data_IF_316791622676
#
_entry.id   IF_316791622676
#
_cell.length_a   1.000
_cell.length_b   1.000
_cell.length_c   1.000
_cell.angle_alpha   90.00
_cell.angle_beta   90.00
_cell.angle_gamma   90.00
#
_symmetry.space_group_name_H-M   'P 1'
#
loop_
_entity.id
_entity.type
_entity.pdbx_description
1 polymer ?
#
# COMPACT_ATOMS: atom_id res chain seq x y z
N UNK A 1 58.47 5.59 26.41
CA UNK A 1 57.10 5.72 26.24
C UNK A 1 56.71 7.24 25.39
N UNK A 2 56.90 7.50 24.11
CA UNK A 2 56.69 8.49 23.91
C UNK A 2 55.57 9.42 23.66
N UNK A 3 55.41 10.60 24.51
CA UNK A 3 54.43 10.95 24.29
C UNK A 3 53.84 11.77 22.98
N UNK A 4 52.68 11.73 22.92
CA UNK A 4 51.50 12.04 21.86
C UNK A 4 51.58 13.41 22.48
N UNK A 5 52.01 13.81 20.85
CA UNK A 5 51.48 15.39 21.23
C UNK A 5 49.97 15.56 21.25
N UNK A 6 49.69 16.88 22.44
CA UNK A 6 48.26 17.08 22.57
C UNK A 6 47.55 17.37 21.15
N UNK A 7 48.43 18.46 20.36
CA UNK A 7 47.86 18.91 19.41
C UNK A 7 47.05 17.61 18.30
N UNK A 8 47.88 16.57 18.29
CA UNK A 8 47.80 14.95 17.10
C UNK A 8 46.44 14.66 18.14
N UNK A 9 46.13 14.40 19.35
CA UNK A 9 45.44 14.07 20.50
C UNK A 9 43.90 14.86 19.80
N UNK A 10 43.72 15.97 20.00
CA UNK A 10 42.33 16.41 19.75
C UNK A 10 42.26 16.49 18.11
N UNK A 11 42.99 16.07 17.21
CA UNK A 11 42.21 16.11 15.74
C UNK A 11 42.02 14.95 15.49
N UNK A 12 42.25 13.30 16.67
CA UNK A 12 41.89 12.35 16.30
C UNK A 12 40.08 12.34 17.19
N UNK A 13 39.94 13.21 18.59
CA UNK A 13 38.83 12.91 18.96
C UNK A 13 37.62 13.95 17.87
N UNK A 14 38.03 15.02 17.25
CA UNK A 14 37.70 15.82 16.53
C UNK A 14 37.04 14.65 15.13
N UNK A 15 37.72 14.05 14.89
CA UNK A 15 37.36 13.33 13.43
C UNK A 15 36.82 12.14 14.11
N UNK A 16 36.77 11.68 15.55
CA UNK A 16 35.56 10.29 15.81
C UNK A 16 34.39 11.33 16.12
N UNK A 17 34.15 12.13 16.55
CA UNK A 17 32.84 13.16 16.86
C UNK A 17 32.56 13.01 15.16
N UNK A 18 33.07 13.75 14.17
CA UNK A 18 33.08 14.04 12.80
C UNK A 18 31.43 12.53 12.83
N UNK A 19 32.88 11.77 12.29
CA UNK A 19 32.19 10.25 11.81
C UNK A 19 31.04 9.57 13.14
N UNK A 20 31.08 10.02 14.15
CA UNK A 20 29.94 9.78 14.51
C UNK A 20 28.79 10.84 14.60
N UNK A 21 28.78 11.86 13.96
CA UNK A 21 27.58 12.18 13.61
C UNK A 21 27.11 12.14 12.57
N UNK A 22 27.87 11.52 11.27
CA UNK A 22 27.63 11.35 9.96
C UNK A 22 27.12 10.07 10.56
N UNK A 23 27.24 9.41 11.10
CA UNK A 23 26.74 7.84 11.58
C UNK A 23 25.34 8.29 11.81
N UNK A 24 25.03 9.14 12.84
CA UNK A 24 23.92 9.22 13.20
C UNK A 24 22.58 9.48 12.20
N UNK A 25 23.41 10.46 11.50
CA UNK A 25 22.47 11.18 10.63
C UNK A 25 22.24 10.43 9.86
N UNK A 26 22.97 9.41 8.83
CA UNK A 26 22.71 8.56 7.99
C UNK A 26 22.04 7.44 8.35
N UNK A 27 22.29 6.72 9.46
CA UNK A 27 20.95 5.76 10.01
C UNK A 27 19.82 6.33 9.98
N UNK A 28 19.47 7.72 10.26
CA UNK A 28 17.75 8.70 10.51
C UNK A 28 17.71 8.39 9.13
N UNK A 29 18.42 8.90 8.09
CA UNK A 29 17.55 8.68 6.83
C UNK A 29 17.36 7.57 5.56
N UNK A 30 18.03 6.44 6.52
CA UNK A 30 18.01 4.80 5.58
C UNK A 30 16.54 4.70 6.70
N UNK A 31 16.36 5.01 7.70
CA UNK A 31 15.09 4.53 8.11
C UNK A 31 13.91 5.08 7.81
N UNK A 32 13.80 6.59 7.13
CA UNK A 32 12.88 7.52 6.40
C UNK A 32 12.67 6.98 5.25
N UNK A 33 13.53 6.43 4.26
CA UNK A 33 13.34 6.14 3.43
C UNK A 33 13.14 4.93 3.24
N UNK A 34 13.30 3.74 3.73
CA UNK A 34 12.14 2.72 4.20
C UNK A 34 10.69 2.85 4.10
N UNK A 35 10.60 3.72 5.14
CA UNK A 35 8.69 4.04 5.29
C UNK A 35 8.19 4.99 3.79
N UNK A 36 9.57 5.04 3.31
CA UNK A 36 8.66 5.51 1.77
C UNK A 36 8.85 4.78 1.15
N UNK A 37 9.33 3.53 1.07
CA UNK A 37 9.22 2.87 0.31
C UNK A 37 8.54 1.54 -0.03
N UNK A 38 7.37 1.81 1.51
CA UNK A 38 5.99 1.04 1.67
C UNK A 38 4.94 1.76 1.59
N UNK A 39 4.98 3.01 0.92
CA UNK A 39 4.56 3.32 -0.31
C UNK A 39 2.97 4.03 0.06
N UNK A 40 2.73 4.22 1.10
CA UNK A 40 1.42 4.95 1.72
C UNK A 40 1.59 5.70 2.95
N UNK A 41 1.19 6.59 3.15
CA UNK A 41 0.75 7.94 3.75
C UNK A 41 -0.69 8.32 3.75
N UNK A 42 -1.35 9.17 5.18
CA UNK A 42 -2.39 9.22 5.24
C UNK A 42 -3.49 10.09 4.42
N UNK A 43 -2.59 10.39 3.12
CA UNK A 43 -3.04 11.07 1.62
C UNK A 43 -2.65 10.51 1.24
N UNK A 44 -2.04 9.44 0.77
CA UNK A 44 -1.45 9.09 -0.51
C UNK A 44 -1.95 7.83 -1.17
N UNK A 45 -2.66 7.54 -2.24
CA UNK A 45 -2.83 6.28 -2.60
C UNK A 45 -2.23 5.19 -2.91
N UNK A 46 -2.57 4.14 -2.40
CA UNK A 46 -1.88 2.64 -1.83
C UNK A 46 -2.33 2.12 -3.43
N UNK A 47 -1.27 1.16 -4.05
CA UNK A 47 -1.20 0.18 -5.05
C UNK A 47 -0.98 -0.63 -5.07
N UNK A 48 -1.56 -2.17 -5.08
CA UNK A 48 -2.02 -3.70 -4.98
C UNK A 48 -0.97 -4.21 -5.59
N UNK A 49 -0.04 -4.98 -5.18
CA UNK A 49 0.24 -5.88 -5.36
C UNK A 49 0.59 -6.91 -6.05
N UNK A 50 1.07 -6.97 -7.81
CA UNK A 50 0.58 -8.23 -8.34
C UNK A 50 0.74 -9.68 -8.25
N UNK A 51 -0.40 -10.45 -8.47
CA UNK A 51 -0.21 -11.85 -8.27
C UNK A 51 -0.48 -12.62 -9.30
N UNK A 52 0.05 -13.81 -9.59
CA UNK A 52 -0.27 -14.70 -10.33
C UNK A 52 -1.34 -16.00 -9.62
N UNK A 53 -2.89 -15.70 -10.24
CA UNK A 53 -3.85 -16.55 -9.93
C UNK A 53 -4.32 -17.80 -11.06
N UNK A 54 -5.19 -18.76 -10.61
CA UNK A 54 -5.95 -18.86 -11.39
C UNK A 54 -7.38 -18.62 -10.57
N UNK A 55 -8.16 -18.51 -11.76
CA UNK A 55 -9.34 -17.98 -11.34
C UNK A 55 -10.60 -18.56 -10.91
N UNK A 56 -10.69 -20.03 -11.32
CA UNK A 56 -11.23 -20.94 -10.83
C UNK A 56 -11.26 -21.24 -9.31
N UNK A 57 -10.08 -20.43 -8.55
CA UNK A 57 -9.90 -20.98 -7.29
C UNK A 57 -10.13 -19.65 -6.71
N UNK A 58 -10.75 -18.47 -6.93
CA UNK A 58 -11.01 -17.40 -6.55
C UNK A 58 -12.77 -17.45 -6.06
N UNK A 59 -12.91 -17.32 -5.17
CA UNK A 59 -14.60 -16.98 -4.78
C UNK A 59 -14.94 -15.64 -4.63
N UNK A 60 -15.46 -15.31 -5.90
CA UNK A 60 -16.25 -14.05 -6.02
C UNK A 60 -17.29 -13.90 -5.05
N UNK A 61 -17.07 -12.60 -4.81
CA UNK A 61 -17.76 -11.98 -3.33
C UNK A 61 -18.55 -11.01 -4.19
N UNK A 62 -17.81 -10.17 -5.20
CA UNK A 62 -18.42 -8.92 -5.74
C UNK A 62 -17.84 -8.81 -7.44
N UNK A 63 -18.75 -8.58 -7.66
CA UNK A 63 -17.91 -8.29 -9.86
C UNK A 63 -18.70 -7.26 -9.86
N UNK A 64 -18.77 -6.74 -11.31
CA UNK A 64 -18.65 -5.25 -11.81
C UNK A 64 -18.20 -5.81 -13.26
N UNK A 65 -19.42 -5.18 -14.17
CA UNK A 65 -19.14 -5.56 -15.82
C UNK A 65 -19.27 -3.99 -16.59
N UNK A 66 -18.46 -4.07 -16.96
CA UNK A 66 -18.82 -2.49 -18.17
C UNK A 66 -18.22 -3.15 -19.41
N UNK A 67 -18.88 -2.91 -20.28
CA UNK A 67 -18.53 -3.71 -21.78
C UNK A 67 -17.09 -4.75 -21.96
N UNK A 68 -16.16 -5.08 -22.32
CA UNK A 68 -16.16 -6.34 -22.21
C UNK A 68 -15.11 -6.72 -21.34
N UNK A 69 -15.14 -5.34 -20.15
CA UNK A 69 -14.06 -5.72 -19.24
C UNK A 69 -15.06 -6.40 -17.57
N UNK A 70 -14.78 -6.93 -16.70
CA UNK A 70 -14.92 -7.26 -15.67
C UNK A 70 -14.07 -7.27 -14.40
N UNK A 71 -14.57 -6.33 -13.36
CA UNK A 71 -13.72 -6.05 -12.43
C UNK A 71 -14.44 -7.27 -10.93
N UNK A 72 -13.32 -7.85 -10.68
CA UNK A 72 -13.87 -9.00 -9.27
C UNK A 72 -13.27 -8.86 -8.21
N UNK A 73 -14.09 -9.11 -7.56
CA UNK A 73 -13.65 -8.68 -5.57
C UNK A 73 -13.86 -9.64 -4.93
N UNK A 74 -12.64 -10.58 -4.17
CA UNK A 74 -12.70 -11.69 -3.42
C UNK A 74 -11.92 -11.32 -2.36
N UNK A 75 -12.51 -11.91 -1.13
CA UNK A 75 -11.68 -11.76 0.30
C UNK A 75 -12.20 -10.91 1.07
N UNK A 76 -14.00 -10.27 0.72
CA UNK A 76 -14.64 -8.91 1.51
C UNK A 76 -15.24 -10.13 2.42
N UNK A 77 -16.01 -11.04 2.55
CA UNK A 77 -16.71 -11.78 3.49
C UNK A 77 -16.05 -12.46 4.81
N UNK A 78 -14.65 -13.04 4.22
CA UNK A 78 -14.40 -14.10 5.06
C UNK A 78 -12.54 -13.64 5.79
N UNK A 79 -12.52 -12.90 6.17
CA UNK A 79 -11.37 -12.21 6.47
C UNK A 79 -9.95 -12.77 6.43
N UNK A 80 -10.18 -12.76 4.48
CA UNK A 80 -9.24 -13.39 3.78
C UNK A 80 -8.43 -11.78 3.34
N UNK A 81 -7.12 -11.80 2.77
CA UNK A 81 -6.85 -10.21 2.22
C UNK A 81 -7.28 -10.10 0.87
N UNK A 82 -8.01 -9.36 0.65
CA UNK A 82 -9.26 -8.80 -0.65
C UNK A 82 -8.35 -9.08 -2.10
N UNK A 83 -8.50 -9.94 -2.99
CA UNK A 83 -7.93 -9.73 -3.91
C UNK A 83 -9.01 -8.81 -5.00
N UNK A 84 -8.41 -8.24 -6.14
CA UNK A 84 -8.81 -7.13 -7.14
C UNK A 84 -8.44 -7.73 -8.56
N UNK A 85 -9.37 -8.41 -9.18
CA UNK A 85 -9.15 -9.13 -10.47
C UNK A 85 -9.82 -7.73 -11.90
N UNK A 86 -8.94 -8.05 -12.78
CA UNK A 86 -9.28 -7.44 -13.81
C UNK A 86 -9.64 -8.36 -15.16
N UNK A 87 -10.50 -8.72 -15.63
CA UNK A 87 -10.92 -9.64 -16.35
C UNK A 87 -11.06 -8.63 -18.35
N UNK A 88 -10.69 -9.07 -18.98
CA UNK A 88 -10.98 -8.66 -20.34
C UNK A 88 -11.41 -9.79 -21.65
N UNK A 89 -12.74 -9.94 -21.95
CA UNK A 89 -13.41 -10.38 -22.93
C UNK A 89 -13.13 -12.87 -22.15
N UNK A 90 -13.00 -11.96 -20.85
CA UNK A 90 -13.26 -14.00 -19.73
C UNK A 90 -11.88 -14.11 -20.00
N UNK A 91 -10.43 -13.30 -20.40
CA UNK A 91 -9.51 -13.46 -20.12
C UNK A 91 -8.71 -12.56 -18.72
N UNK A 92 -8.06 -13.26 -17.77
CA UNK A 92 -7.18 -12.65 -17.13
C UNK A 92 -6.39 -11.27 -17.27
N UNK A 93 -6.47 -10.58 -16.85
CA UNK A 93 -5.82 -9.27 -17.60
C UNK A 93 -4.75 -9.13 -16.62
N UNK A 94 -5.16 -9.08 -15.07
CA UNK A 94 -4.31 -8.82 -13.99
C UNK A 94 -4.86 -9.56 -12.95
N UNK A 95 -4.21 -9.37 -12.06
CA UNK A 95 -4.73 -9.70 -10.32
C UNK A 95 -3.63 -9.02 -9.12
N UNK A 96 -4.82 -8.71 -8.68
CA UNK A 96 -3.76 -7.57 -7.43
C UNK A 96 -4.10 -7.84 -6.26
N UNK A 97 -3.17 -8.28 -5.29
CA UNK A 97 -3.80 -8.56 -3.96
C UNK A 97 -3.92 -6.87 -3.34
N UNK A 98 -4.94 -6.74 -2.53
CA UNK A 98 -4.89 -5.50 -2.26
C UNK A 98 -3.96 -5.67 -0.60
N UNK A 99 -2.65 -4.97 -0.92
CA UNK A 99 -1.74 -5.64 0.62
C UNK A 99 -2.18 -4.73 2.08
N UNK A 100 -2.61 -4.99 2.90
CA UNK A 100 -3.02 -4.16 4.34
C UNK A 100 -1.79 -3.34 4.69
N UNK A 101 -0.78 -3.77 4.35
CA UNK A 101 0.01 -3.29 5.02
C UNK A 101 0.69 -1.60 4.61
N UNK A 102 -0.07 -1.13 3.46
CA UNK A 102 0.06 -0.06 2.65
C UNK A 102 -0.78 1.13 3.10
N UNK A 103 -1.88 0.64 3.34
CA UNK A 103 -2.65 1.96 4.31
C UNK A 103 -2.18 1.63 5.89
N UNK A 104 -1.53 2.69 6.38
CA UNK A 104 -0.82 3.00 7.77
C UNK A 104 -1.53 2.63 9.40
N UNK A 105 -2.44 1.95 8.93
CA UNK A 105 -3.30 1.15 9.76
C UNK A 105 -3.67 -0.39 9.55
N UNK A 106 -2.51 -0.68 10.28
CA UNK A 106 -2.92 -2.36 10.44
C UNK A 106 -4.35 -2.80 10.22
N UNK A 107 -4.19 -3.74 9.82
CA UNK A 107 -5.58 -4.59 9.45
C UNK A 107 -7.07 -4.34 8.39
N UNK A 108 -6.47 -2.77 7.82
CA UNK A 108 -8.01 -2.15 7.00
C UNK A 108 -8.59 -2.81 6.37
N UNK A 109 -8.42 -4.30 5.45
CA UNK A 109 -9.31 -4.39 4.44
C UNK A 109 -9.55 -5.80 4.91
N UNK A 110 -9.59 -6.78 6.32
CA UNK A 110 -9.66 -7.59 5.96
C UNK A 110 -11.48 -8.00 6.62
N UNK A 111 -12.18 -6.60 6.84
CA UNK A 111 -13.62 -6.78 6.72
C UNK A 111 -14.21 -5.55 5.79
N UNK A 112 -14.23 -5.85 4.44
CA UNK A 112 -15.08 -4.92 3.79
C UNK A 112 -16.87 -5.19 4.25
N UNK A 113 -17.50 -4.45 4.35
CA UNK A 113 -19.62 -5.29 4.65
C UNK A 113 -19.75 -4.88 3.33
N UNK A 114 -19.65 -3.64 2.40
CA UNK A 114 -20.55 -2.83 1.49
C UNK A 114 -19.50 -2.56 0.88
N UNK A 115 -19.84 -2.58 -0.75
CA UNK A 115 -19.23 -2.14 -1.69
C UNK A 115 -20.77 -1.67 -3.15
N UNK A 116 -20.32 -0.67 -3.09
CA UNK A 116 -20.94 0.53 -3.80
C UNK A 116 -20.18 0.81 -5.61
N UNK A 117 -20.74 0.70 -6.58
CA UNK A 117 -20.15 1.50 -6.97
C UNK A 117 -20.72 3.05 -7.93
N UNK A 118 -19.96 3.95 -7.23
CA UNK A 118 -20.71 5.27 -7.39
C UNK A 118 -20.28 6.07 -8.15
N UNK A 119 -19.83 5.99 -9.73
CA UNK A 119 -19.09 6.34 -10.17
C UNK A 119 -18.58 5.46 -11.44
N UNK A 120 -19.84 5.31 -12.42
CA UNK A 120 -20.00 4.65 -13.96
C UNK A 120 -18.73 4.99 -14.75
N UNK A 121 -18.68 6.42 -14.76
CA UNK A 121 -18.02 7.39 -15.88
C UNK A 121 -16.44 6.84 -15.52
N UNK A 122 -16.30 6.88 -14.59
CA UNK A 122 -14.37 7.35 -13.75
C UNK A 122 -14.19 5.72 -13.12
N UNK A 123 -15.24 4.89 -13.18
CA UNK A 123 -15.44 3.41 -12.50
C UNK A 123 -14.73 3.75 -11.13
N UNK A 124 -15.74 4.17 -10.52
CA UNK A 124 -15.01 4.59 -8.57
C UNK A 124 -16.26 3.36 -7.39
N UNK A 125 -15.50 2.71 -7.03
CA UNK A 125 -15.96 1.80 -5.71
C UNK A 125 -15.67 1.89 -4.72
N UNK A 126 -16.77 2.61 -4.08
CA UNK A 126 -16.64 2.78 -2.48
C UNK A 126 -17.13 2.13 -1.57
N UNK A 127 -16.51 1.07 -0.75
CA UNK A 127 -16.24 0.31 0.23
C UNK A 127 -16.25 0.94 1.71
N UNK A 128 -17.16 -0.24 2.67
CA UNK A 128 -16.89 0.37 3.76
C UNK A 128 -16.40 -0.69 4.73
N UNK A 129 -15.41 0.07 5.49
CA UNK A 129 -14.52 -0.75 6.79
C UNK A 129 -15.32 -0.62 7.72
N UNK A 130 -16.25 -2.50 8.43
CA UNK A 130 -16.47 -2.56 9.27
C UNK A 130 -15.67 -2.40 10.54
N UNK A 131 -14.41 -2.46 11.03
CA UNK A 131 -13.73 -2.06 12.22
C UNK A 131 -14.00 -0.91 12.42
N UNK A 132 -13.72 0.26 11.51
CA UNK A 132 -13.77 1.86 11.55
C UNK A 132 -15.14 2.40 11.29
N UNK A 133 -15.92 1.94 10.74
CA UNK A 133 -17.01 2.60 10.26
C UNK A 133 -16.22 3.71 8.96
N UNK A 134 -15.92 3.58 8.26
CA UNK A 134 -15.04 4.45 7.53
C UNK A 134 -15.27 4.30 5.51
N UNK A 135 -15.59 5.09 4.96
CA UNK A 135 -15.88 4.93 3.50
C UNK A 135 -14.55 5.13 3.12
N UNK A 136 -13.87 3.79 2.55
CA UNK A 136 -12.67 4.61 1.51
C UNK A 136 -13.33 3.87 -0.02
N UNK A 137 -12.35 4.10 -1.04
CA UNK A 137 -12.36 4.17 -2.10
C UNK A 137 -11.38 3.39 -3.09
N UNK A 138 -11.83 2.94 -3.87
CA UNK A 138 -11.16 2.41 -5.50
C UNK A 138 -11.54 2.72 -6.51
N UNK A 139 -10.48 3.56 -6.76
CA UNK A 139 -10.69 4.25 -7.81
C UNK A 139 -9.67 3.95 -9.25
N UNK A 140 -10.16 3.75 -10.17
CA UNK A 140 -9.67 3.23 -11.38
C UNK A 140 -9.29 4.14 -12.82
N UNK A 141 -8.23 4.42 -13.48
CA UNK A 141 -7.64 5.58 -14.59
C UNK A 141 -8.12 4.40 -15.42
N UNK A 142 -8.32 5.10 -16.67
CA UNK A 142 -8.99 4.94 -18.35
C UNK A 142 -7.98 3.74 -18.65
N UNK A 143 -7.02 3.38 -17.86
CA UNK A 143 -6.35 1.83 -18.11
C UNK A 143 -6.39 0.81 -17.17
N UNK A 144 -7.40 1.40 -16.75
CA UNK A 144 -8.45 0.21 -15.60
C UNK A 144 -7.10 -0.16 -14.20
N UNK A 145 -5.73 0.92 -14.35
CA UNK A 145 -4.87 0.73 -13.04
C UNK A 145 -5.52 1.37 -12.17
N UNK A 146 -5.84 0.96 -10.59
CA UNK A 146 -6.09 1.39 -9.56
C UNK A 146 -5.51 1.90 -8.35
N UNK A 147 -6.20 2.63 -8.01
CA UNK A 147 -5.36 3.19 -6.49
C UNK A 147 -6.58 3.23 -5.47
N UNK A 148 -6.28 3.08 -4.17
CA UNK A 148 -7.06 3.16 -2.91
C UNK A 148 -6.69 4.32 -2.12
N UNK A 149 -8.04 4.73 -1.87
CA UNK A 149 -7.90 5.65 -0.87
C UNK A 149 -8.35 5.18 0.17
N UNK A 150 -7.89 5.19 1.07
CA UNK A 150 -8.10 4.86 2.60
C UNK A 150 -8.02 6.27 3.61
N UNK A 151 -9.17 6.12 3.67
CA UNK A 151 -9.81 7.71 5.02
C UNK A 151 -10.01 7.17 6.26
N UNK A 152 -8.68 7.88 6.79
CA UNK A 152 -8.67 7.52 8.23
C UNK A 152 -9.33 8.85 8.85
N UNK A 153 -10.75 8.53 10.17
CA UNK A 153 -11.22 9.44 10.68
C UNK A 153 -10.30 10.63 11.49
N UNK A 154 -9.95 11.63 11.66
CA UNK A 154 -9.34 12.44 12.93
C UNK A 154 -9.50 12.17 13.90
#
# INVERSE_FOLDING_TARGET
MKKINPLVMLIIVILFLASGLIYIVGSGVQSATKLVENGCFMSIPCKGKDIEINISDIAIDWSYKKEDKTIILSGVDDSRIPILVLMKNNHLEWAKKLDVSDCLVNERLENISSIRVVDEEYFRINFLDDIYGEISTIYFDENFNFEVLCFSSM
#
